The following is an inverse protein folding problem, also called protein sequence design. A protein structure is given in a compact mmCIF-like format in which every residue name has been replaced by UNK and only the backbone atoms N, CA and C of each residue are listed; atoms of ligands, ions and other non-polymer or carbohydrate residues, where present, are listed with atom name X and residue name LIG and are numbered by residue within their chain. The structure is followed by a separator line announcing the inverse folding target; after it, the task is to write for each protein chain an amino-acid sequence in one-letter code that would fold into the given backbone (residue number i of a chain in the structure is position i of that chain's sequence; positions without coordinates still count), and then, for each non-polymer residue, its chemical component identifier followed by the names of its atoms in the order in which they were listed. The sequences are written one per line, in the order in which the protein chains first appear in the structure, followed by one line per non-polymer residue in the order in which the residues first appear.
data_IF_995333944215
#
_entry.id   IF_995333944215
#
_cell.length_a   1.000
_cell.length_b   1.000
_cell.length_c   1.000
_cell.angle_alpha   90.00
_cell.angle_beta   90.00
_cell.angle_gamma   90.00
#
_symmetry.space_group_name_H-M   'P 1'
#
loop_
_entity.id
_entity.type
_entity.pdbx_description
1 polymer ?
#
# COMPACT_ATOMS: atom_id res chain seq x y z
N UNK A 1 -13.87 -22.36 8.43
CA UNK A 1 -12.96 -22.10 7.22
C UNK A 1 -13.39 -20.23 6.98
N UNK A 2 -11.98 -19.94 7.30
CA UNK A 2 -11.85 -18.34 7.20
C UNK A 2 -11.57 -18.42 5.93
N UNK A 3 -12.85 -17.69 4.80
CA UNK A 3 -12.42 -17.42 3.76
C UNK A 3 -11.63 -16.11 3.85
N UNK A 4 -10.33 -16.49 3.28
CA UNK A 4 -9.20 -15.20 2.71
C UNK A 4 -9.60 -14.16 2.15
N UNK A 5 -10.19 -13.11 2.52
CA UNK A 5 -10.27 -11.71 1.86
C UNK A 5 -9.13 -11.57 0.78
N UNK A 6 -9.21 -12.88 -0.17
CA UNK A 6 -7.87 -12.55 -0.89
C UNK A 6 -7.89 -12.10 -2.13
N UNK A 7 -8.60 -10.94 -2.45
CA UNK A 7 -8.82 -10.27 -3.34
C UNK A 7 -7.93 -9.00 -3.65
N UNK A 8 -7.21 -8.47 -2.64
CA UNK A 8 -6.36 -7.28 -3.11
C UNK A 8 -5.26 -7.01 -2.15
N UNK A 9 -5.58 -7.44 -0.92
CA UNK A 9 -4.25 -7.84 -0.01
C UNK A 9 -2.99 -9.01 -0.25
N UNK A 10 -3.34 -9.90 -1.01
CA UNK A 10 -2.52 -10.61 -1.30
C UNK A 10 -1.73 -10.13 -2.83
N UNK A 11 -2.15 -9.36 -3.28
CA UNK A 11 -1.95 -8.50 -4.77
C UNK A 11 -0.82 -7.92 -3.92
N UNK A 12 -0.65 -7.28 -2.93
CA UNK A 12 0.00 -6.12 -1.89
C UNK A 12 1.63 -6.75 -1.81
N UNK A 13 0.85 -8.12 -1.35
CA UNK A 13 2.12 -8.79 -0.58
C UNK A 13 3.25 -9.27 -1.61
N UNK A 14 2.66 -9.85 -2.63
CA UNK A 14 3.14 -10.27 -4.10
C UNK A 14 3.68 -9.08 -4.83
N UNK A 15 3.56 -8.02 -5.14
CA UNK A 15 4.21 -6.74 -5.50
C UNK A 15 5.62 -6.98 -4.16
N UNK A 16 4.98 -6.82 -2.84
CA UNK A 16 6.09 -6.35 -2.41
C UNK A 16 7.41 -7.30 -2.46
N UNK A 17 6.96 -8.88 -2.46
CA UNK A 17 7.72 -9.67 -2.82
C UNK A 17 8.41 -9.80 -4.27
N UNK A 18 7.70 -8.89 -4.99
CA UNK A 18 8.76 -8.96 -6.59
C UNK A 18 9.54 -7.78 -6.52
N UNK A 19 9.24 -6.89 -5.56
CA UNK A 19 10.09 -5.69 -5.61
C UNK A 19 11.58 -5.35 -4.94
N UNK A 20 11.09 -6.20 -4.01
CA UNK A 20 12.79 -6.84 -3.64
C UNK A 20 13.35 -7.81 -4.36
N UNK A 21 12.82 -8.23 -5.40
CA UNK A 21 13.84 -9.03 -6.28
C UNK A 21 14.08 -8.58 -7.48
N UNK A 22 13.31 -7.24 -8.18
CA UNK A 22 13.89 -6.41 -8.98
C UNK A 22 14.65 -5.72 -8.76
N UNK A 23 14.85 -4.63 -7.14
CA UNK A 23 16.28 -4.19 -6.61
C UNK A 23 17.20 -4.38 -6.96
N UNK A 24 17.49 -6.28 -6.48
CA UNK A 24 18.41 -6.90 -6.58
C UNK A 24 19.51 -6.88 -7.44
N UNK A 25 19.13 -6.36 -8.25
CA UNK A 25 19.72 -6.64 -10.33
C UNK A 25 20.25 -5.37 -10.73
N UNK A 26 20.48 -4.18 -9.96
CA UNK A 26 21.26 -2.80 -10.45
C UNK A 26 22.62 -2.94 -10.17
N UNK A 27 23.63 -3.63 -10.87
CA UNK A 27 25.00 -3.21 -10.94
C UNK A 27 25.24 -2.10 -11.20
N UNK A 28 26.47 -1.45 -10.56
CA UNK A 28 27.79 -0.56 -11.23
C UNK A 28 27.24 -0.09 -12.27
N UNK A 29 26.84 1.60 -12.10
CA UNK A 29 27.71 2.12 -12.74
C UNK A 29 27.85 3.72 -12.77
N UNK A 30 28.93 4.71 -12.57
CA UNK A 30 29.60 5.69 -11.55
C UNK A 30 28.75 7.37 -12.49
N UNK A 31 28.59 8.02 -11.72
CA UNK A 31 28.51 9.69 -12.82
C UNK A 31 27.28 10.74 -11.52
N UNK A 32 28.15 11.59 -11.42
CA UNK A 32 27.70 12.61 -10.31
C UNK A 32 26.82 12.06 -9.34
N UNK A 33 27.47 12.16 -8.02
CA UNK A 33 25.79 12.84 -6.88
C UNK A 33 25.39 13.65 -6.55
N UNK A 34 24.19 13.93 -6.99
CA UNK A 34 23.74 14.64 -6.60
C UNK A 34 22.82 13.33 -5.34
N UNK A 35 22.60 13.82 -4.16
CA UNK A 35 22.25 13.01 -3.27
C UNK A 35 20.69 12.35 -3.80
N UNK A 36 20.41 11.42 -3.55
CA UNK A 36 18.96 11.33 -3.99
C UNK A 36 18.29 12.09 -3.15
N UNK A 37 16.94 12.18 -2.96
CA UNK A 37 15.94 12.55 -2.32
C UNK A 37 15.13 10.70 -1.98
N UNK A 38 16.20 10.61 -0.71
CA UNK A 38 16.24 9.18 -0.37
C UNK A 38 14.80 8.48 -0.46
N UNK A 39 13.69 9.14 -0.80
CA UNK A 39 13.01 8.45 -0.60
C UNK A 39 11.86 7.72 -1.99
N UNK A 40 11.86 6.89 -1.92
CA UNK A 40 11.70 6.22 -3.61
C UNK A 40 10.07 4.98 -2.71
N UNK A 41 9.09 5.52 -4.02
CA UNK A 41 7.60 4.73 -3.99
C UNK A 41 7.30 3.95 -5.40
N UNK A 42 6.41 3.54 -5.21
CA UNK A 42 5.97 2.86 -5.95
C UNK A 42 4.17 3.35 -6.01
N UNK A 43 3.40 3.48 -6.84
CA UNK A 43 1.89 3.54 -6.74
C UNK A 43 1.42 2.61 -7.78
N UNK A 44 0.08 1.53 -7.24
CA UNK A 44 -0.10 1.04 -7.73
C UNK A 44 -2.17 1.35 -8.28
N UNK A 45 -2.73 0.91 -9.08
CA UNK A 45 -3.98 1.04 -9.15
C UNK A 45 -4.48 -0.21 -10.12
N UNK A 46 -5.57 -0.59 -10.29
CA UNK A 46 -6.34 -1.04 -11.62
C UNK A 46 -5.63 -1.34 -12.55
N UNK A 47 -4.57 -2.04 -12.95
CA UNK A 47 -3.46 -2.35 -13.91
C UNK A 47 -2.79 -1.23 -14.45
N UNK A 48 -2.67 0.16 -13.82
CA UNK A 48 -1.51 0.72 -13.50
C UNK A 48 -0.25 0.54 -12.66
N UNK A 49 0.44 1.58 -12.86
CA UNK A 49 1.65 1.44 -12.23
C UNK A 49 2.23 2.79 -12.27
N UNK A 50 2.76 3.33 -11.34
CA UNK A 50 3.90 4.71 -11.15
C UNK A 50 5.03 4.24 -11.00
N UNK A 51 5.76 5.01 -10.95
CA UNK A 51 6.80 4.99 -10.72
C UNK A 51 7.35 6.45 -9.37
N UNK A 52 8.46 6.56 -8.52
CA UNK A 52 8.30 7.47 -7.61
C UNK A 52 8.31 8.98 -8.42
N UNK A 53 8.58 9.50 -9.54
CA UNK A 53 8.29 10.81 -9.85
C UNK A 53 7.16 10.63 -10.61
N UNK A 54 6.30 9.94 -10.91
CA UNK A 54 4.81 10.08 -11.45
C UNK A 54 3.98 9.91 -10.69
N UNK A 55 4.45 9.80 -9.20
CA UNK A 55 3.72 10.22 -7.98
C UNK A 55 3.06 11.65 -7.74
N UNK A 56 2.28 12.05 -7.31
CA UNK A 56 1.68 13.37 -7.03
C UNK A 56 -0.09 13.23 -5.88
N UNK A 57 0.65 14.44 -5.16
CA UNK A 57 -1.08 14.19 -4.64
C UNK A 57 -2.12 14.56 -5.54
N UNK A 58 -2.25 15.03 -6.27
CA UNK A 58 -2.94 15.31 -7.23
C UNK A 58 -3.30 13.91 -8.23
N UNK A 59 -2.43 13.24 -8.53
CA UNK A 59 -2.97 11.65 -8.83
C UNK A 59 -3.47 10.81 -8.02
N UNK A 60 -2.72 10.61 -6.55
CA UNK A 60 -3.64 9.93 -5.51
C UNK A 60 -4.83 9.87 -4.98
N UNK A 61 -5.44 11.85 -5.05
CA UNK A 61 -6.53 12.00 -4.78
C UNK A 61 -7.37 12.35 -6.60
N UNK A 62 -6.92 11.78 -7.61
CA UNK A 62 -7.50 11.54 -8.47
C UNK A 62 -8.55 10.35 -8.68
N UNK A 63 -6.97 9.36 -8.24
CA UNK A 63 -7.24 7.85 -7.97
C UNK A 63 -8.56 7.37 -7.37
N UNK A 64 -8.29 8.35 -5.87
CA UNK A 64 -9.06 8.09 -4.80
C UNK A 64 -10.50 8.16 -5.08
N UNK A 65 -10.66 9.90 -6.02
CA UNK A 65 -11.67 9.64 -6.23
C UNK A 65 -12.80 8.54 -6.74
N UNK A 66 -12.09 8.34 -8.08
CA UNK A 66 -12.25 7.16 -9.22
C UNK A 66 -12.81 6.28 -8.24
N UNK A 67 -12.04 5.36 -7.31
CA UNK A 67 -12.65 4.21 -6.64
C UNK A 67 -13.97 4.12 -6.21
N UNK A 68 -14.56 3.12 -6.51
CA UNK A 68 -16.02 2.62 -7.18
C UNK A 68 -16.19 1.38 -5.65
N UNK A 69 -17.28 1.58 -4.56
CA UNK A 69 -17.44 0.28 -3.99
C UNK A 69 -17.72 -1.22 -5.09
N UNK A 70 -18.03 -0.94 -6.06
CA UNK A 70 -18.87 -1.56 -7.18
C UNK A 70 -17.64 -2.50 -7.82
N UNK A 71 -16.73 -2.11 -7.87
CA UNK A 71 -15.69 -2.60 -8.78
C UNK A 71 -14.19 -2.83 -7.54
N UNK A 72 -13.45 -3.76 -8.07
CA UNK A 72 -12.32 -4.00 -7.49
C UNK A 72 -11.01 -3.38 -7.37
N UNK A 73 -11.81 -2.15 -7.25
CA UNK A 73 -11.04 -0.72 -7.84
C UNK A 73 -9.81 -0.40 -6.20
N UNK A 74 -8.89 -0.89 -6.70
CA UNK A 74 -7.82 -0.14 -5.37
C UNK A 74 -6.73 0.85 -5.81
N UNK A 75 -6.23 1.39 -4.76
CA UNK A 75 -4.86 2.21 -4.17
C UNK A 75 -3.73 1.66 -3.80
N UNK A 76 -2.52 1.34 -3.95
CA UNK A 76 -1.56 0.87 -2.94
C UNK A 76 -0.65 1.30 -3.68
N UNK A 77 -0.01 2.20 -2.17
CA UNK A 77 1.56 3.03 -2.39
C UNK A 77 2.33 1.85 -1.34
N UNK A 78 3.39 1.88 -1.78
CA UNK A 78 4.79 1.04 -1.72
C UNK A 78 6.00 1.54 -1.58
N UNK A 79 6.35 1.94 -0.74
CA UNK A 79 7.64 2.48 -0.34
C UNK A 79 8.54 1.38 -0.36
N UNK A 80 9.57 2.02 -0.95
CA UNK A 80 11.50 0.73 -1.38
C UNK A 80 12.02 0.80 0.06
N UNK A 81 11.60 1.19 0.95
CA UNK A 81 12.18 0.89 2.65
C UNK A 81 10.86 1.38 3.45
N UNK A 82 10.61 0.55 4.75
CA UNK A 82 9.59 0.26 5.21
C UNK A 82 9.32 1.35 6.17
N UNK A 83 8.14 2.07 6.16
CA UNK A 83 7.96 3.17 7.09
C UNK A 83 7.58 2.70 8.30
N UNK A 84 8.19 2.66 9.54
CA UNK A 84 7.13 2.66 11.07
C UNK A 84 7.26 1.01 11.23
N UNK A 85 7.69 0.17 10.29
CA UNK A 85 7.85 -1.55 9.45
C UNK A 85 6.91 -0.92 8.71
N UNK A 86 5.57 -0.72 8.49
CA UNK A 86 4.88 -0.83 7.02
C UNK A 86 5.44 -0.76 5.80
N UNK A 87 4.82 -1.96 5.16
CA UNK A 87 5.47 -2.02 4.18
C UNK A 87 4.89 -1.61 2.96
N UNK A 88 3.08 -1.32 3.08
CA UNK A 88 2.38 -0.34 2.08
C UNK A 88 1.29 0.11 2.79
N UNK A 89 0.69 0.93 2.26
CA UNK A 89 -0.83 1.51 2.63
C UNK A 89 -1.55 1.17 1.63
N UNK A 90 -3.23 0.88 1.55
CA UNK A 90 -3.64 0.48 0.41
C UNK A 90 -5.13 0.51 0.67
N UNK A 91 -5.99 0.79 0.02
CA UNK A 91 -7.38 1.61 -0.19
C UNK A 91 -7.78 0.87 -1.00
N UNK A 92 -9.02 -0.07 -0.55
CA UNK A 92 -9.93 -0.55 -1.78
C UNK A 92 -11.23 -0.83 -1.46
N UNK A 93 -12.43 -1.19 -2.53
CA UNK A 93 -13.92 -1.48 -2.09
C UNK A 93 -14.19 -2.22 -0.97
N UNK A 94 -14.94 -2.02 -0.55
CA UNK A 94 -15.38 -2.93 0.48
C UNK A 94 -15.20 -4.71 0.53
N UNK A 95 -14.95 -5.32 1.42
CA UNK A 95 -15.04 -6.79 1.16
C UNK A 95 -16.69 -6.94 1.09
N UNK A 96 -17.50 -7.96 0.16
CA UNK A 96 -18.72 -8.09 0.47
C UNK A 96 -19.32 -8.19 1.21
N UNK A 97 -18.54 -8.17 2.46
CA UNK A 97 -19.80 -8.04 3.48
C UNK A 97 -20.08 -7.20 4.10
N UNK A 98 -19.38 -5.78 4.03
CA UNK A 98 -19.96 -5.10 4.60
C UNK A 98 -20.65 -3.57 3.97
N UNK A 99 -20.84 -4.03 2.44
CA UNK A 99 -21.73 -3.15 1.29
C UNK A 99 -21.46 -1.97 1.12
N UNK A 100 -21.05 -1.00 2.17
CA UNK A 100 -20.55 0.45 1.92
C UNK A 100 -19.17 0.79 2.28
N UNK A 101 -18.64 0.63 2.71
CA UNK A 101 -17.60 1.77 3.68
C UNK A 101 -15.75 1.01 2.65
N UNK A 102 -15.19 2.18 2.39
CA UNK A 102 -13.80 1.72 1.87
C UNK A 102 -12.72 0.91 2.77
N UNK A 103 -12.06 0.44 2.12
CA UNK A 103 -11.13 -0.20 3.31
C UNK A 103 -9.83 0.11 3.16
N UNK A 104 -8.92 0.49 4.24
CA UNK A 104 -7.66 1.40 4.50
C UNK A 104 -7.07 -0.09 4.96
N UNK A 105 -5.88 -0.59 4.40
CA UNK A 105 -5.06 -1.92 5.09
C UNK A 105 -3.59 -1.16 4.65
N UNK A 106 -3.01 -1.40 6.42
CA UNK A 106 -1.75 -0.86 6.35
C UNK A 106 -0.90 -2.72 6.47
N UNK A 107 -0.05 -2.95 5.30
CA UNK A 107 0.55 -3.77 5.89
C UNK A 107 2.20 -3.79 6.97
N UNK A 108 2.10 -4.40 7.84
CA UNK A 108 3.53 -4.30 8.49
C UNK A 108 4.11 -5.53 8.62
N UNK A 109 5.68 -5.91 8.47
CA UNK A 109 6.75 -6.93 8.40
C UNK A 109 6.42 -7.30 9.48
N UNK A 110 6.09 -8.67 9.78
CA UNK A 110 6.36 -9.37 11.12
C UNK A 110 7.69 -9.98 11.23
N UNK A 111 8.47 -10.33 11.82
CA UNK A 111 9.92 -10.96 12.21
C UNK A 111 9.84 -12.80 11.58
N UNK A 112 8.52 -13.11 11.77
CA UNK A 112 8.07 -14.31 11.20
C UNK A 112 7.78 -14.21 9.27
N UNK A 113 8.09 -15.39 8.81
CA UNK A 113 7.60 -15.62 7.26
C UNK A 113 6.12 -14.85 6.91
N UNK A 114 5.99 -14.05 6.85
CA UNK A 114 4.40 -13.29 6.43
C UNK A 114 4.22 -11.77 6.73
N UNK A 115 3.54 -11.42 7.05
CA UNK A 115 3.01 -9.80 7.27
C UNK A 115 1.72 -9.89 8.43
N UNK A 116 1.44 -8.86 9.08
CA UNK A 116 0.44 -8.43 10.19
C UNK A 116 -0.56 -7.08 8.76
N UNK A 117 -1.64 -7.54 8.69
CA UNK A 117 -2.55 -6.42 8.02
C UNK A 117 -3.20 -5.69 8.65
N UNK A 118 -3.39 -4.48 8.68
CA UNK A 118 -4.33 -4.26 9.89
C UNK A 118 -5.44 -3.16 8.94
N UNK A 119 -6.95 -3.79 9.16
CA UNK A 119 -7.88 -2.95 8.91
C UNK A 119 -8.37 -2.16 9.32
N UNK A 120 -9.40 -0.98 8.23
CA UNK A 120 -9.92 0.03 8.58
C UNK A 120 -11.08 0.20 7.59
N UNK A 121 -12.60 0.30 8.25
CA UNK A 121 -13.60 1.14 7.38
C UNK A 121 -13.99 2.03 7.49
N UNK A 122 -13.95 2.72 6.67
CA UNK A 122 -14.98 4.37 6.64
C UNK A 122 -14.94 4.56 5.10
N UNK A 123 -15.85 5.33 5.34
CA UNK A 123 -16.79 6.17 4.14
C UNK A 123 -16.33 7.83 3.89
N UNK A 124 -15.39 8.06 5.28
CA UNK A 124 -14.87 9.19 4.88
C UNK A 124 -13.35 9.34 4.25
N UNK A 125 -13.51 10.16 2.64
CA UNK A 125 -12.62 10.54 1.67
C UNK A 125 -11.23 11.20 1.95
N UNK A 126 -12.29 12.31 3.18
CA UNK A 126 -10.87 12.88 3.61
C UNK A 126 -10.10 12.54 4.25
N UNK A 127 -10.62 11.73 5.07
CA UNK A 127 -9.76 11.05 6.13
C UNK A 127 -8.51 10.26 5.44
N UNK A 128 -9.39 9.14 4.06
CA UNK A 128 -8.21 8.27 3.41
C UNK A 128 -6.87 9.20 2.98
N UNK A 129 -7.66 10.28 2.44
CA UNK A 129 -6.74 10.91 1.73
C UNK A 129 -5.68 11.48 2.05
N UNK A 130 -5.84 11.92 4.14
CA UNK A 130 -5.30 12.56 4.54
C UNK A 130 -4.06 11.39 4.98
N UNK A 131 -4.34 9.77 5.72
CA UNK A 131 -3.36 8.38 5.47
C UNK A 131 -2.82 8.19 4.12
N UNK A 132 -3.12 8.55 2.68
CA UNK A 132 -2.25 8.40 1.96
C UNK A 132 -1.24 9.27 1.76
N UNK A 133 -1.43 10.94 1.76
CA UNK A 133 -0.94 12.09 1.54
C UNK A 133 0.45 12.08 2.33
N UNK A 134 0.05 11.54 3.61
CA UNK A 134 1.33 11.60 5.10
C UNK A 134 1.69 10.44 4.89
N UNK A 135 1.37 9.45 4.53
CA UNK A 135 2.38 8.18 3.94
C UNK A 135 3.40 8.66 2.86
N UNK A 136 3.04 8.62 1.78
CA UNK A 136 3.62 9.06 0.41
C UNK A 136 4.69 10.49 0.81
N UNK A 137 3.89 11.54 1.75
CA UNK A 137 4.70 12.82 1.46
C UNK A 137 5.75 13.16 3.12
N UNK A 138 5.03 12.62 3.78
CA UNK A 138 5.49 13.02 5.08
C UNK A 138 6.08 11.34 5.52
N UNK A 139 5.86 10.51 5.17
CA UNK A 139 6.61 9.23 6.00
C UNK A 139 5.81 8.78 7.21
N UNK A 140 4.40 9.02 7.35
CA UNK A 140 3.54 8.76 8.60
C UNK A 140 2.39 7.78 8.65
N UNK A 141 2.56 7.00 9.19
CA UNK A 141 1.73 5.73 9.13
C UNK A 141 0.27 6.49 9.82
N UNK A 142 -1.03 5.68 9.55
CA UNK A 142 -2.27 6.24 10.68
C UNK A 142 -1.98 4.92 11.98
N UNK A 143 -2.28 6.08 13.17
CA UNK A 143 -2.20 4.80 14.29
C UNK A 143 -3.78 4.14 14.05
N UNK A 144 -2.67 3.07 14.03
CA UNK A 144 -3.03 1.00 13.81
C UNK A 144 -3.49 1.22 14.99
N UNK A 145 -3.34 1.70 16.51
CA UNK A 145 -3.66 0.34 17.49
C UNK A 145 -5.16 -0.39 17.44
N UNK A 146 -6.25 0.82 17.19
CA UNK A 146 -7.67 0.35 17.49
C UNK A 146 -8.12 -0.89 16.13
N UNK A 147 -7.30 -0.75 14.82
CA UNK A 147 -7.84 -1.17 13.63
C UNK A 147 -7.80 -2.93 13.58
N UNK A 148 -8.55 -3.59 13.60
CA UNK A 148 -8.80 -5.12 12.66
C UNK A 148 -7.85 -5.44 12.18
N UNK A 149 -6.86 -6.60 12.85
CA UNK A 149 -5.49 -7.26 12.31
C UNK A 149 -6.00 -8.87 12.28
N UNK A 150 -4.79 -9.19 11.19
CA UNK A 150 -4.97 -10.15 11.00
C UNK A 150 -3.42 -10.92 9.98
N UNK A 151 -2.97 -11.91 10.64
CA UNK A 151 -1.73 -12.36 10.10
C UNK A 151 -1.46 -13.15 8.59
N UNK A 152 -1.34 -12.57 7.87
CA UNK A 152 -0.81 -13.69 6.40
C UNK A 152 0.39 -14.08 6.54
N UNK A 153 0.48 -15.61 6.53
CA UNK A 153 1.41 -16.48 6.82
C UNK A 153 2.12 -16.28 5.04
N UNK A 154 3.59 -16.48 4.44
CA UNK A 154 4.20 -16.17 3.45
C UNK A 154 4.86 -17.48 3.27
N UNK A 155 4.31 -18.62 2.72
CA UNK A 155 4.39 -19.89 2.31
C UNK A 155 5.49 -19.88 1.51
N UNK A 156 6.78 -20.30 1.45
CA UNK A 156 7.80 -20.27 0.42
C UNK A 156 8.00 -21.00 -0.32
#
# INVERSE_FOLDING_TARGET
MYSIGAGVAALAILIVLAHKGLFQQKGKRGGQKQAPSDKVYSLQTNGQSYSHDEISAALIKDILSGLSADYWDFITITPCDPINGSTFIQVGAPDSITHFDLTVEVGVRDERPGCTIYKYYTKDRELILRFLLDYFERQETPDISHWEKYFIEIKK
#
